data_IF_837530878297
#
_entry.id   IF_837530878297
#
_cell.length_a   1.000
_cell.length_b   1.000
_cell.length_c   1.000
_cell.angle_alpha   90.00
_cell.angle_beta   90.00
_cell.angle_gamma   90.00
#
_symmetry.space_group_name_H-M   'P 1'
#
loop_
_entity.id
_entity.type
_entity.pdbx_description
1 polymer ?
#
# COMPACT_ATOMS: atom_id res chain seq x y z
N UNK A 1 12.06 6.48 -4.50
CA UNK A 1 10.52 6.28 -5.64
C UNK A 1 9.62 7.30 -5.54
N UNK A 2 8.84 6.66 -4.05
CA UNK A 2 7.82 7.66 -4.18
C UNK A 2 8.02 8.96 -3.87
N UNK A 3 8.72 9.55 -3.29
CA UNK A 3 8.94 11.26 -3.49
C UNK A 3 9.17 11.70 -4.62
N UNK A 4 9.86 10.76 -5.65
CA UNK A 4 10.01 11.14 -6.89
C UNK A 4 9.25 11.35 -8.10
N UNK A 5 8.10 10.34 -8.05
CA UNK A 5 7.03 10.66 -8.23
C UNK A 5 6.02 11.50 -8.32
N UNK A 6 5.67 11.59 -7.12
CA UNK A 6 4.77 12.66 -6.17
C UNK A 6 5.49 14.18 -7.51
N UNK A 7 6.65 14.30 -7.53
CA UNK A 7 7.30 15.35 -7.84
C UNK A 7 7.35 15.48 -9.05
N UNK A 8 7.06 14.52 -10.07
CA UNK A 8 7.13 14.61 -11.46
C UNK A 8 5.70 14.35 -11.86
N UNK A 9 4.84 13.93 -11.14
CA UNK A 9 3.43 14.04 -11.07
C UNK A 9 2.88 15.61 -11.05
N UNK A 10 3.78 16.19 -9.97
CA UNK A 10 3.28 17.98 -9.68
C UNK A 10 3.41 18.41 -10.55
N UNK A 11 5.00 18.30 -11.45
CA UNK A 11 5.19 19.24 -12.46
C UNK A 11 4.39 18.80 -13.96
N UNK A 12 4.08 17.60 -14.13
CA UNK A 12 3.66 17.13 -15.43
C UNK A 12 2.15 17.42 -15.54
N UNK A 13 1.17 17.54 -14.38
CA UNK A 13 0.32 17.30 -14.52
C UNK A 13 -0.89 18.56 -14.00
N UNK A 14 -1.64 19.21 -14.41
CA UNK A 14 -2.49 20.04 -14.08
C UNK A 14 -3.13 19.82 -12.18
N UNK A 15 -3.49 21.14 -11.36
CA UNK A 15 -3.88 20.11 -10.29
C UNK A 15 -5.61 19.11 -10.01
N UNK A 16 -5.92 19.45 -10.92
CA UNK A 16 -7.23 19.11 -11.20
C UNK A 16 -7.29 17.47 -12.00
N UNK A 17 -5.79 17.22 -12.37
CA UNK A 17 -5.76 15.96 -13.26
C UNK A 17 -5.15 15.45 -12.60
N UNK A 18 -4.35 15.72 -11.30
CA UNK A 18 -2.80 14.83 -10.21
C UNK A 18 -3.53 13.61 -9.95
N UNK A 19 -4.73 13.90 -9.53
CA UNK A 19 -5.88 12.52 -8.65
C UNK A 19 -5.86 11.36 -9.99
N UNK A 20 -6.00 11.42 -11.22
CA UNK A 20 -6.13 10.17 -12.17
C UNK A 20 -4.53 9.99 -12.34
N UNK A 21 -3.45 10.84 -12.14
CA UNK A 21 -2.10 10.36 -12.43
C UNK A 21 -1.79 9.58 -11.46
N UNK A 22 -1.80 10.18 -10.03
CA UNK A 22 -2.09 9.44 -8.81
C UNK A 22 -2.66 7.68 -8.49
N UNK A 23 -3.68 7.65 -9.42
CA UNK A 23 -4.50 6.73 -9.41
C UNK A 23 -3.78 5.74 -10.18
N UNK A 24 -3.64 5.92 -11.19
CA UNK A 24 -2.88 4.93 -12.38
C UNK A 24 -2.02 4.08 -11.56
N UNK A 25 -0.24 4.94 -11.44
CA UNK A 25 0.21 4.24 -10.47
C UNK A 25 0.34 3.36 -9.48
N UNK A 26 -0.69 3.83 -8.14
CA UNK A 26 -1.41 2.71 -7.32
C UNK A 26 -2.25 1.63 -7.90
N UNK A 27 -2.61 1.52 -9.01
CA UNK A 27 -3.18 0.51 -9.55
C UNK A 27 -2.42 -0.39 -10.51
N UNK A 28 -1.36 0.15 -10.83
CA UNK A 28 -0.09 -0.22 -11.43
C UNK A 28 0.44 -1.46 -10.30
N UNK A 29 0.75 -0.56 -8.76
CA UNK A 29 1.58 -0.79 -7.88
C UNK A 29 0.81 -2.46 -7.14
N UNK A 30 -0.74 -2.69 -7.68
CA UNK A 30 -1.35 -3.39 -7.06
C UNK A 30 -1.42 -4.32 -8.32
N UNK A 31 -1.55 -4.23 -9.62
CA UNK A 31 -0.95 -4.96 -10.53
C UNK A 31 -0.04 -5.93 -11.04
N UNK A 32 0.66 -5.20 -10.78
CA UNK A 32 2.75 -5.58 -10.90
C UNK A 32 2.48 -7.19 -10.00
N UNK A 33 1.98 -7.10 -9.05
CA UNK A 33 2.39 -8.50 -8.16
C UNK A 33 1.83 -9.60 -8.76
N UNK A 34 0.38 -8.71 -9.27
CA UNK A 34 -0.63 -9.78 -9.48
C UNK A 34 -0.21 -10.31 -11.25
N UNK A 35 0.18 -9.88 -11.77
CA UNK A 35 0.60 -10.55 -12.90
C UNK A 35 2.54 -11.08 -12.70
N UNK A 36 3.11 -10.71 -11.86
CA UNK A 36 4.42 -11.13 -11.66
C UNK A 36 4.74 -12.44 -10.80
N UNK A 37 3.40 -13.05 -10.16
CA UNK A 37 3.33 -13.75 -9.30
C UNK A 37 3.02 -15.20 -10.32
N UNK A 38 1.88 -15.38 -11.20
CA UNK A 38 1.88 -16.63 -11.96
C UNK A 38 3.13 -15.97 -13.00
N UNK A 39 4.04 -15.56 -13.37
CA UNK A 39 4.93 -15.24 -14.26
C UNK A 39 5.91 -16.04 -13.73
N UNK A 40 6.24 -15.51 -12.69
CA UNK A 40 7.95 -16.02 -12.32
C UNK A 40 7.31 -17.54 -11.57
N UNK A 41 6.42 -18.17 -10.69
CA UNK A 41 6.34 -18.95 -10.35
C UNK A 41 6.79 -19.93 -12.23
N UNK A 42 5.80 -20.07 -13.30
CA UNK A 42 5.78 -20.52 -14.48
C UNK A 42 7.45 -20.23 -15.30
N UNK A 43 8.24 -19.55 -14.60
CA UNK A 43 9.56 -19.47 -15.20
C UNK A 43 10.19 -20.24 -14.48
N UNK A 44 10.38 -20.35 -13.04
CA UNK A 44 10.50 -21.22 -12.38
C UNK A 44 10.30 -22.91 -12.07
N UNK A 45 9.09 -22.94 -12.62
CA UNK A 45 8.71 -24.05 -13.02
C UNK A 45 8.98 -25.08 -14.05
N UNK A 46 9.34 -24.26 -15.41
CA UNK A 46 9.97 -24.33 -16.67
C UNK A 46 11.62 -24.15 -16.82
N UNK A 47 12.17 -23.62 -16.06
CA UNK A 47 13.34 -23.28 -16.13
C UNK A 47 14.01 -23.31 -15.04
N UNK A 48 14.54 -22.49 -14.10
CA UNK A 48 14.92 -22.29 -12.81
C UNK A 48 15.05 -20.73 -11.96
N UNK A 49 14.55 -20.73 -10.45
CA UNK A 49 14.72 -19.50 -9.97
C UNK A 49 15.85 -18.30 -10.58
N UNK A 50 17.43 -18.76 -11.09
CA UNK A 50 17.77 -17.86 -12.08
C UNK A 50 17.50 -17.20 -13.18
N UNK A 51 16.38 -17.53 -13.70
CA UNK A 51 16.05 -17.24 -15.12
C UNK A 51 15.00 -16.27 -14.76
N UNK A 52 14.21 -15.95 -13.15
CA UNK A 52 13.63 -14.98 -12.86
C UNK A 52 14.31 -13.79 -12.52
N UNK A 53 15.74 -13.78 -12.07
CA UNK A 53 16.59 -12.58 -12.30
C UNK A 53 17.10 -11.99 -13.45
N UNK A 54 17.18 -12.55 -14.92
CA UNK A 54 17.59 -12.40 -15.89
C UNK A 54 16.15 -11.59 -16.52
N UNK A 55 14.90 -12.40 -16.61
CA UNK A 55 14.30 -11.46 -16.63
C UNK A 55 13.59 -10.30 -16.34
N UNK A 56 13.75 -10.38 -15.22
CA UNK A 56 13.38 -9.00 -14.31
C UNK A 56 14.41 -7.75 -14.39
N UNK A 57 15.95 -8.32 -14.51
CA UNK A 57 16.32 -7.49 -15.38
C UNK A 57 16.52 -6.69 -16.82
N UNK A 58 16.17 -7.80 -17.66
CA UNK A 58 15.27 -7.35 -19.09
C UNK A 58 14.70 -5.96 -19.22
N UNK A 59 13.81 -6.87 -18.14
CA UNK A 59 12.08 -6.13 -18.08
C UNK A 59 12.87 -5.09 -17.68
N UNK A 60 13.70 -4.32 -16.40
CA UNK A 60 13.68 -3.43 -15.79
C UNK A 60 14.61 -2.26 -16.87
N UNK A 61 15.17 -2.85 -17.81
CA UNK A 61 16.07 -1.81 -18.98
C UNK A 61 14.89 -1.24 -19.76
N UNK A 62 13.52 -2.01 -19.78
CA UNK A 62 12.47 -1.17 -20.74
C UNK A 62 12.09 0.25 -19.93
N UNK A 63 11.73 0.30 -18.93
CA UNK A 63 11.56 1.91 -18.30
C UNK A 63 12.93 2.77 -18.27
N UNK A 64 13.68 2.01 -18.06
CA UNK A 64 15.16 2.79 -18.01
C UNK A 64 15.75 3.62 -19.42
N UNK A 65 15.00 2.98 -20.40
CA UNK A 65 15.30 3.05 -21.84
C UNK A 65 14.40 4.58 -22.13
N UNK A 66 12.93 4.19 -21.94
CA UNK A 66 12.08 5.20 -21.66
C UNK A 66 11.96 6.48 -20.74
N UNK A 67 12.14 6.54 -19.18
CA UNK A 67 12.38 7.22 -18.84
C UNK A 67 13.90 8.25 -19.47
N UNK A 68 14.95 7.86 -19.97
CA UNK A 68 16.06 8.68 -20.08
C UNK A 68 15.98 9.43 -21.78
N UNK A 69 14.93 8.50 -22.61
CA UNK A 69 14.85 8.99 -23.77
C UNK A 69 13.61 10.20 -23.99
N UNK A 70 12.63 9.90 -23.09
CA UNK A 70 11.05 10.76 -23.56
C UNK A 70 10.92 11.59 -22.15
N UNK A 71 11.46 11.54 -20.96
CA UNK A 71 10.98 11.83 -19.37
C UNK A 71 12.46 12.95 -19.23
N UNK A 72 11.55 14.29 -18.94
CA UNK A 72 12.22 15.51 -18.29
C UNK A 72 11.83 15.72 -17.00
N UNK A 73 12.60 16.55 -16.41
CA UNK A 73 12.37 16.76 -15.02
C UNK A 73 11.24 17.65 -15.13
N UNK A 74 11.56 18.55 -16.21
CA UNK A 74 10.24 19.83 -16.33
C UNK A 74 9.70 19.67 -17.86
N UNK A 75 8.49 20.12 -17.82
CA UNK A 75 7.96 20.06 -19.04
C UNK A 75 8.63 20.75 -20.09
N UNK A 76 8.97 22.39 -19.82
CA UNK A 76 9.87 23.00 -20.64
C UNK A 76 10.90 22.51 -21.13
N UNK A 77 11.05 21.62 -20.93
CA UNK A 77 12.62 20.89 -21.09
C UNK A 77 12.46 19.74 -22.10
N UNK A 78 10.97 19.32 -22.07
CA UNK A 78 10.71 18.19 -22.96
C UNK A 78 9.94 18.65 -24.86
N UNK A 79 10.83 17.90 -25.62
CA UNK A 79 11.07 18.53 -26.90
C UNK A 79 9.26 18.32 -27.43
N UNK A 80 8.42 17.17 -26.91
CA UNK A 80 7.44 16.46 -27.25
C UNK A 80 6.08 17.12 -26.65
N UNK A 81 6.24 18.48 -26.14
CA UNK A 81 5.36 18.83 -24.96
C UNK A 81 4.97 20.05 -26.16
N UNK A 82 3.64 20.39 -26.36
CA UNK A 82 3.50 21.54 -27.18
C UNK A 82 2.87 22.76 -26.46
N UNK A 83 2.98 24.07 -27.21
CA UNK A 83 2.96 25.10 -26.41
C UNK A 83 1.95 25.02 -25.54
N UNK A 84 0.25 24.80 -25.76
CA UNK A 84 -1.04 24.96 -25.57
C UNK A 84 -0.98 23.81 -24.01
N UNK A 85 -0.38 22.89 -24.04
CA UNK A 85 -0.29 21.84 -23.18
C UNK A 85 0.58 22.27 -21.77
N UNK A 86 2.23 23.43 -22.40
CA UNK A 86 2.44 23.77 -21.42
C UNK A 86 1.68 25.09 -20.68
N UNK A 87 0.83 25.78 -21.14
CA UNK A 87 0.65 26.75 -21.30
C UNK A 87 -0.60 26.16 -19.85
N UNK A 88 -1.16 25.22 -20.40
CA UNK A 88 -2.39 24.71 -19.54
C UNK A 88 -1.58 24.17 -18.26
N UNK A 89 -0.56 23.52 -17.67
CA UNK A 89 0.01 23.11 -16.75
C UNK A 89 0.32 24.20 -16.21
N UNK A 90 0.79 25.64 -17.05
CA UNK A 90 1.59 26.86 -15.71
C UNK A 90 0.35 27.66 -15.08
N UNK A 91 -0.67 27.62 -16.01
CA UNK A 91 -2.03 28.47 -15.41
C UNK A 91 -2.18 27.70 -14.12
N UNK A 92 -2.44 26.49 -13.91
CA UNK A 92 -2.45 26.01 -12.61
C UNK A 92 -1.16 26.02 -11.49
N UNK A 93 -0.10 25.72 -11.99
CA UNK A 93 0.89 26.26 -11.42
C UNK A 93 0.85 27.54 -10.75
N UNK A 94 1.16 28.60 -11.59
CA UNK A 94 0.97 29.86 -10.90
C UNK A 94 -0.22 30.46 -10.13
N UNK A 95 -1.65 29.75 -10.11
CA UNK A 95 -2.82 29.58 -9.23
C UNK A 95 -2.42 28.99 -7.82
N UNK A 96 -1.92 27.74 -8.27
CA UNK A 96 -1.35 27.36 -6.33
C UNK A 96 0.06 28.28 -5.98
N UNK A 97 0.73 28.65 -6.43
CA UNK A 97 1.63 29.72 -6.34
C UNK A 97 1.20 30.82 -5.30
N UNK A 98 0.21 31.31 -5.87
CA UNK A 98 -0.12 33.12 -5.61
C UNK A 98 -0.97 32.58 -4.22
N UNK A 99 -1.30 30.89 -4.31
CA UNK A 99 -2.40 30.73 -2.97
C UNK A 99 -0.81 30.11 -1.77
N UNK A 100 -0.08 29.92 -1.90
CA UNK A 100 1.47 29.57 -1.32
C UNK A 100 2.07 30.87 -0.51
N UNK A 101 2.48 31.29 -1.25
CA UNK A 101 2.92 32.89 -0.80
C UNK A 101 2.76 33.41 0.39
N UNK A 102 1.36 32.96 1.38
CA UNK A 102 1.09 33.25 2.29
C UNK A 102 1.68 32.48 3.52
N UNK A 103 2.37 31.30 3.20
CA UNK A 103 3.12 30.81 4.43
C UNK A 103 4.40 30.41 4.62
N UNK A 104 3.86 31.20 5.41
CA UNK A 104 5.73 30.77 6.26
C UNK A 104 6.56 29.95 6.54
N UNK A 105 8.10 30.06 6.01
CA UNK A 105 8.51 28.94 6.10
C UNK A 105 8.86 27.89 7.06
N UNK A 106 8.07 27.43 8.09
CA UNK A 106 8.31 25.95 9.32
C UNK A 106 9.27 25.41 8.97
N UNK A 107 10.14 25.54 9.99
CA UNK A 107 11.37 24.68 10.40
C UNK A 107 10.70 23.58 9.68
N UNK A 108 11.68 22.39 9.67
CA UNK A 108 11.33 21.18 9.21
C UNK A 108 11.09 20.59 10.63
N UNK A 109 11.95 20.80 12.01
CA UNK A 109 11.68 20.66 13.41
C UNK A 109 10.12 20.97 14.02
N UNK A 110 9.65 21.84 13.42
CA UNK A 110 8.58 22.18 13.68
C UNK A 110 7.68 21.37 13.32
N UNK A 111 7.60 21.44 12.02
CA UNK A 111 6.69 20.27 11.13
C UNK A 111 6.88 18.81 11.78
N UNK A 112 8.05 18.15 12.37
CA UNK A 112 7.81 17.26 12.58
C UNK A 112 7.08 16.75 14.15
N UNK A 113 7.56 18.27 15.35
CA UNK A 113 6.64 18.49 16.17
C UNK A 113 5.39 18.22 16.00
N UNK A 114 4.49 18.81 14.79
CA UNK A 114 3.28 19.10 14.77
C UNK A 114 2.57 17.67 14.87
N UNK A 115 3.35 16.77 14.28
CA UNK A 115 2.71 14.66 13.80
C UNK A 115 3.04 13.99 14.85
N UNK A 116 4.74 14.38 15.15
CA UNK A 116 5.06 13.27 16.75
C UNK A 116 4.27 13.90 18.10
N UNK A 117 4.18 15.19 18.28
CA UNK A 117 3.22 15.39 19.39
C UNK A 117 2.22 14.98 19.37
N UNK A 118 1.03 14.87 18.27
CA UNK A 118 -0.05 13.89 18.30
C UNK A 118 -0.02 12.61 18.53
N UNK A 119 -0.92 12.29 19.32
CA UNK A 119 -0.91 10.89 19.82
C UNK A 119 -1.87 10.23 18.40
N UNK A 120 -3.17 10.68 18.40
CA UNK A 120 -3.47 10.27 17.16
C UNK A 120 -2.80 9.85 16.02
N UNK A 121 -1.39 10.29 15.51
CA UNK A 121 -0.60 10.09 14.92
C UNK A 121 0.17 8.53 15.48
N UNK A 122 0.40 8.28 16.58
CA UNK A 122 0.68 7.05 17.17
C UNK A 122 -0.29 6.17 17.07
N UNK A 123 -1.31 5.95 17.10
CA UNK A 123 -2.34 5.51 16.66
C UNK A 123 -2.50 4.89 15.37
N UNK A 124 -2.61 6.11 14.66
CA UNK A 124 -2.78 5.19 12.63
C UNK A 124 -1.24 4.65 12.74
N UNK A 125 -0.60 5.09 13.31
CA UNK A 125 0.80 4.31 13.13
C UNK A 125 0.62 2.75 13.31
N UNK A 126 0.06 2.46 14.60
CA UNK A 126 0.02 1.07 15.04
C UNK A 126 -0.89 0.23 13.60
N UNK A 127 -2.11 1.06 13.54
CA UNK A 127 -2.97 0.42 12.95
C UNK A 127 -2.32 0.57 11.06
N UNK A 128 -1.62 1.05 10.76
CA UNK A 128 -0.82 1.04 9.58
C UNK A 128 0.34 0.25 9.25
N UNK A 129 1.27 0.27 10.71
CA UNK A 129 2.05 -0.87 10.90
C UNK A 129 1.51 -2.39 10.97
N UNK A 130 0.09 -2.63 11.60
CA UNK A 130 -0.50 -3.57 12.07
C UNK A 130 -0.85 -4.78 9.93
N UNK A 131 -1.49 -3.26 9.38
CA UNK A 131 -1.69 -3.81 8.06
C UNK A 131 -0.48 -4.20 7.30
N UNK A 132 0.92 -3.44 7.47
CA UNK A 132 2.20 -3.80 6.69
C UNK A 132 2.44 -4.62 7.00
N UNK A 133 2.83 -5.36 8.22
CA UNK A 133 3.10 -6.54 8.72
C UNK A 133 2.32 -7.36 8.17
N UNK A 134 1.11 -7.63 8.24
CA UNK A 134 0.55 -8.46 7.30
C UNK A 134 0.68 -8.85 6.02
N UNK A 135 0.76 -7.25 5.18
CA UNK A 135 1.25 -7.35 3.41
C UNK A 135 2.42 -7.84 3.31
N UNK A 136 3.33 -7.71 4.13
CA UNK A 136 4.86 -7.99 3.88
C UNK A 136 5.03 -9.49 4.11
N UNK A 137 4.62 -10.20 5.44
CA UNK A 137 4.27 -11.29 5.70
C UNK A 137 3.41 -12.63 4.43
N UNK A 138 2.69 -11.51 4.20
CA UNK A 138 1.62 -12.20 3.53
C UNK A 138 2.79 -12.51 1.99
N UNK A 139 3.74 -11.61 1.36
CA UNK A 139 3.83 -11.47 -0.11
C UNK A 139 5.22 -12.41 0.09
N UNK A 140 5.43 -12.41 1.36
CA UNK A 140 7.09 -13.46 1.58
C UNK A 140 6.82 -14.51 1.71
N UNK A 141 5.59 -15.26 2.22
CA UNK A 141 6.08 -16.57 3.31
C UNK A 141 4.04 -17.12 2.69
N UNK A 142 3.20 -16.78 1.88
CA UNK A 142 2.26 -17.36 1.04
C UNK A 142 2.58 -18.17 0.02
N UNK A 143 3.26 -17.65 -0.60
CA UNK A 143 3.72 -19.04 -1.88
C UNK A 143 4.53 -20.43 -1.15
N UNK A 144 5.14 -20.05 0.07
CA UNK A 144 5.74 -21.35 0.81
C UNK A 144 4.44 -21.76 1.34
N UNK A 145 3.57 -21.25 2.03
CA UNK A 145 2.31 -21.78 2.60
C UNK A 145 1.36 -22.73 2.06
N UNK A 146 1.11 -21.72 0.41
CA UNK A 146 0.29 -22.73 -0.60
C UNK A 146 0.80 -24.19 -1.42
N UNK A 147 2.40 -23.57 -0.80
CA UNK A 147 2.97 -25.33 -1.58
C UNK A 147 3.54 -26.24 -0.59
N UNK A 148 3.68 -25.61 0.62
CA UNK A 148 4.01 -27.00 1.68
C UNK A 148 3.16 -27.43 2.64
N UNK A 149 2.36 -26.51 2.84
CA UNK A 149 0.77 -27.19 3.83
C UNK A 149 -0.01 -27.37 2.99
N UNK A 150 -0.70 -26.62 2.12
CA UNK A 150 -1.22 -27.27 1.10
C UNK A 150 -1.53 -27.54 -0.20
N UNK A 151 -0.53 -28.28 -0.42
CA UNK A 151 0.14 -28.74 -1.44
C UNK A 151 0.19 -28.63 -2.93
N UNK A 152 -0.23 -27.69 -3.00
CA UNK A 152 -0.19 -26.82 -4.34
C UNK A 152 0.92 -26.62 -5.24
N UNK A 153 1.38 -27.19 -6.25
CA UNK A 153 2.19 -27.17 -7.65
C UNK A 153 2.58 -25.77 -7.54
N UNK A 154 3.54 -25.35 -8.04
CA UNK A 154 4.24 -24.27 -8.11
C UNK A 154 3.45 -23.49 -8.99
N UNK A 155 2.92 -24.16 -10.25
CA UNK A 155 1.84 -23.54 -11.44
C UNK A 155 0.64 -23.15 -10.42
N UNK A 156 0.21 -23.75 -9.88
CA UNK A 156 -1.02 -23.14 -9.08
C UNK A 156 -0.63 -21.86 -8.08
N UNK A 157 0.58 -22.38 -7.53
CA UNK A 157 0.77 -21.80 -6.65
C UNK A 157 1.07 -19.81 -6.78
N UNK A 158 1.55 -19.91 -8.20
CA UNK A 158 1.53 -18.56 -8.61
C UNK A 158 0.26 -17.66 -9.07
N UNK A 159 -0.79 -18.48 -9.29
CA UNK A 159 -2.02 -18.12 -9.40
C UNK A 159 -2.85 -18.06 -8.14
N UNK A 160 -2.60 -18.51 -7.17
CA UNK A 160 -3.46 -18.40 -6.00
C UNK A 160 -2.53 -17.42 -5.38
N UNK A 161 -1.19 -17.02 -5.67
CA UNK A 161 -0.56 -15.88 -4.87
C UNK A 161 -0.65 -14.48 -5.38
N UNK A 162 -1.13 -14.57 -6.34
CA UNK A 162 -2.26 -13.50 -7.30
C UNK A 162 -3.35 -12.82 -6.84
N UNK A 163 -3.86 -13.79 -6.03
CA UNK A 163 -5.58 -13.47 -5.56
C UNK A 163 -5.80 -12.16 -5.00
N UNK A 164 -4.79 -12.24 -3.55
CA UNK A 164 -4.96 -11.23 -2.50
C UNK A 164 -4.94 -9.85 -3.07
N UNK A 165 -3.63 -10.09 -3.93
CA UNK A 165 -3.45 -8.42 -4.73
C UNK A 165 -4.84 -8.29 -5.84
N UNK A 166 -5.56 -8.82 -6.38
CA UNK A 166 -6.62 -9.21 -7.42
C UNK A 166 -7.86 -8.37 -6.69
N UNK A 167 -7.90 -9.05 -5.01
CA UNK A 167 -9.07 -9.08 -4.54
C UNK A 167 -9.13 -7.46 -3.69
N UNK A 168 -7.27 -7.02 -3.09
CA UNK A 168 -7.19 -6.02 -3.01
C UNK A 168 -7.41 -4.77 -3.53
N UNK A 169 -7.26 -4.99 -5.01
CA UNK A 169 -7.43 -3.78 -6.28
C UNK A 169 -8.82 -3.57 -6.14
N UNK A 170 -9.74 -4.46 -6.12
CA UNK A 170 -11.38 -4.06 -6.31
C UNK A 170 -11.55 -3.89 -4.77
N UNK A 171 -10.55 -4.12 -3.55
CA UNK A 171 -11.38 -3.64 -2.15
C UNK A 171 -10.69 -2.15 -1.91
N UNK A 172 -9.50 -1.57 -2.64
CA UNK A 172 -9.31 -0.56 -2.67
C UNK A 172 -9.89 0.47 -3.66
N UNK A 173 -10.53 0.12 -4.98
CA UNK A 173 -11.75 0.47 -5.62
C UNK A 173 -12.63 0.84 -4.58
N UNK A 174 -13.23 -0.21 -3.88
CA UNK A 174 -14.66 -0.07 -3.23
C UNK A 174 -14.49 0.64 -1.91
N UNK A 175 -13.25 0.74 -1.04
CA UNK A 175 -12.96 1.51 0.12
C UNK A 175 -13.26 3.43 -0.50
N UNK A 176 -12.81 3.46 -2.13
CA UNK A 176 -12.39 4.77 -2.00
C UNK A 176 -13.77 5.43 -2.39
N UNK A 177 -14.43 4.80 -2.66
CA UNK A 177 -16.19 5.19 -2.75
C UNK A 177 -17.10 5.41 -1.15
N UNK A 178 -16.35 4.00 -0.76
CA UNK A 178 -16.89 3.80 0.92
C UNK A 178 -16.35 5.37 1.99
N UNK A 179 -15.38 5.77 1.74
CA UNK A 179 -14.51 6.89 2.35
C UNK A 179 -14.90 8.12 1.96
N UNK A 180 -15.44 8.48 0.92
CA UNK A 180 -16.17 9.44 0.34
C UNK A 180 -17.55 9.30 0.58
N UNK A 181 -18.41 8.69 1.05
CA UNK A 181 -19.71 8.50 1.71
C UNK A 181 -20.06 8.53 2.99
N UNK A 182 -18.54 8.46 3.79
CA UNK A 182 -19.22 8.39 5.39
C UNK A 182 -17.46 8.83 5.76
N UNK A 183 -18.25 9.50 6.99
CA UNK A 183 -17.24 10.02 8.05
C UNK A 183 -16.45 9.04 9.01
N UNK A 184 -17.45 7.74 9.04
CA UNK A 184 -16.67 6.47 9.93
C UNK A 184 -15.59 5.84 9.24
N UNK A 185 -14.05 6.48 9.08
CA UNK A 185 -13.13 5.54 8.23
C UNK A 185 -12.69 4.78 9.76
N UNK A 186 -12.70 5.17 11.01
CA UNK A 186 -12.45 4.41 11.82
C UNK A 186 -13.04 2.89 11.64
N UNK A 187 -14.47 2.99 11.41
CA UNK A 187 -15.31 1.54 11.20
C UNK A 187 -14.76 0.52 10.27
N UNK A 188 -14.68 1.61 8.83
CA UNK A 188 -14.37 1.18 7.70
C UNK A 188 -12.97 0.46 7.83
N UNK A 189 -11.99 0.52 8.51
CA UNK A 189 -10.53 -0.21 8.68
C UNK A 189 -11.35 -1.27 10.05
N UNK A 190 -11.55 -1.49 10.84
CA UNK A 190 -12.05 -1.98 11.70
C UNK A 190 -12.78 -3.24 11.82
N UNK A 191 -13.69 -2.80 10.64
CA UNK A 191 -14.74 -3.94 9.52
C UNK A 191 -13.88 -4.68 8.82
N UNK A 192 -12.65 -3.88 7.91
CA UNK A 192 -11.80 -4.18 7.22
C UNK A 192 -11.12 -5.92 7.79
N UNK A 193 -10.23 -5.21 8.90
CA UNK A 193 -9.27 -5.76 9.84
C UNK A 193 -9.85 -7.26 10.52
N UNK A 194 -11.37 -6.89 10.80
CA UNK A 194 -12.46 -8.14 11.38
C UNK A 194 -12.46 -9.34 10.23
N UNK A 195 -12.79 -8.55 8.84
CA UNK A 195 -12.90 -9.62 8.08
C UNK A 195 -11.90 -10.19 7.54
N UNK A 196 -11.10 -9.95 7.74
CA UNK A 196 -9.29 -10.36 6.65
C UNK A 196 -9.12 -11.26 8.17
N UNK A 197 -9.34 -10.74 9.39
CA UNK A 197 -8.99 -12.04 10.43
C UNK A 197 -9.59 -13.18 10.58
N UNK A 198 -11.39 -13.40 10.55
CA UNK A 198 -12.01 -14.03 10.11
C UNK A 198 -11.93 -15.24 8.99
N UNK A 199 -11.77 -14.36 7.50
CA UNK A 199 -11.34 -14.81 6.69
C UNK A 199 -10.15 -16.03 6.40
N UNK A 200 -9.11 -15.49 7.34
CA UNK A 200 -7.50 -15.98 7.43
C UNK A 200 -8.31 -17.39 8.45
N UNK A 201 -8.59 -16.90 9.91
CA UNK A 201 -9.51 -17.91 10.77
C UNK A 201 -9.84 -19.13 9.98
N UNK A 202 -11.13 -19.18 8.99
CA UNK A 202 -11.66 -19.51 8.32
C UNK A 202 -10.88 -20.94 7.77
N UNK A 203 -10.39 -19.50 6.63
CA UNK A 203 -9.63 -20.04 5.60
C UNK A 203 -8.70 -21.42 6.09
N UNK A 204 -8.10 -20.95 7.38
CA UNK A 204 -6.71 -21.84 8.14
C UNK A 204 -7.67 -23.46 8.14
N UNK A 205 -9.00 -23.92 8.54
CA UNK A 205 -9.69 -24.58 9.02
C UNK A 205 -10.23 -25.51 7.73
N UNK A 206 -10.59 -24.81 6.72
CA UNK A 206 -11.16 -25.72 5.37
C UNK A 206 -10.29 -26.56 4.74
N UNK A 207 -10.79 -27.89 4.72
CA UNK A 207 -10.09 -28.94 4.25
C UNK A 207 -9.56 -28.91 2.48
N UNK A 208 -10.81 -28.40 1.93
CA UNK A 208 -10.65 -28.05 0.69
C UNK A 208 -9.43 -26.40 0.29
N UNK A 209 -8.14 -27.07 -0.30
CA UNK A 209 -7.30 -26.39 -0.08
C UNK A 209 -7.27 -25.24 -1.09
N UNK A 210 -8.07 -24.98 -2.30
CA UNK A 210 -8.60 -24.38 -3.17
C UNK A 210 -9.49 -23.06 -2.21
N UNK A 211 -10.39 -23.89 -1.68
CA UNK A 211 -11.44 -23.08 -1.27
C UNK A 211 -10.59 -22.01 0.25
N UNK A 212 -9.76 -23.10 0.32
CA UNK A 212 -9.00 -22.21 1.54
C UNK A 212 -8.31 -21.11 1.02
N UNK A 213 -7.18 -21.60 0.18
CA UNK A 213 -6.61 -20.19 -0.41
C UNK A 213 -7.46 -19.03 -1.28
N UNK A 214 -8.56 -19.23 -1.68
CA UNK A 214 -9.67 -18.32 -2.04
C UNK A 214 -9.85 -17.60 -0.63
N UNK A 215 -10.62 -18.26 -0.13
CA UNK A 215 -11.03 -17.22 0.94
C UNK A 215 -9.87 -16.51 2.37
N UNK A 216 -8.77 -17.42 2.07
CA UNK A 216 -7.32 -16.28 2.87
C UNK A 216 -7.26 -15.21 2.21
N UNK A 217 -7.40 -15.39 0.79
CA UNK A 217 -6.72 -14.08 -0.45
C UNK A 217 -8.14 -13.16 -0.03
N UNK A 218 -9.38 -13.51 -0.07
CA UNK A 218 -10.19 -12.52 -0.05
C UNK A 218 -10.06 -11.64 1.25
N UNK A 219 -9.55 -12.06 2.62
CA UNK A 219 -9.55 -11.16 3.64
C UNK A 219 -8.28 -10.60 3.75
N UNK A 220 -7.19 -11.14 2.75
CA UNK A 220 -5.83 -10.24 2.84
C UNK A 220 -6.20 -9.37 1.87
N UNK A 221 -6.85 -9.60 0.64
CA UNK A 221 -7.37 -8.28 -0.03
C UNK A 221 -8.37 -7.07 0.42
N UNK A 222 -9.01 -7.62 1.37
CA UNK A 222 -10.04 -6.83 2.06
C UNK A 222 -9.25 -6.05 3.43
N UNK A 223 -8.23 -6.31 3.74
CA UNK A 223 -7.42 -5.81 4.37
C UNK A 223 -6.71 -4.53 3.85
N UNK A 224 -6.65 -4.11 2.27
CA UNK A 224 -6.26 -3.29 1.48
C UNK A 224 -7.08 -2.26 1.52
N UNK A 225 -8.94 -1.85 2.11
CA UNK A 225 -9.15 -0.75 2.60
C UNK A 225 -8.70 0.16 3.99
N UNK A 226 -7.79 -0.61 4.69
CA UNK A 226 -7.28 0.63 5.32
C UNK A 226 -6.81 1.70 4.59
N UNK A 227 -5.67 1.35 3.47
CA UNK A 227 -4.70 2.33 3.32
C UNK A 227 -5.72 3.56 2.79
N UNK A 228 -6.64 3.85 1.79
CA UNK A 228 -7.13 4.73 1.43
C UNK A 228 -7.74 5.70 2.96
N UNK A 229 -8.49 4.89 3.85
CA UNK A 229 -8.65 5.60 5.54
C UNK A 229 -7.64 5.95 6.04
N UNK A 230 -6.45 5.33 6.24
CA UNK A 230 -4.97 6.09 6.86
C UNK A 230 -4.98 7.48 6.09
N UNK A 231 -4.64 7.47 5.11
CA UNK A 231 -3.92 8.70 3.94
C UNK A 231 -4.98 9.70 4.39
N UNK A 232 -6.64 9.33 4.57
CA UNK A 232 -7.53 10.52 4.39
C UNK A 232 -8.07 10.94 6.02
N UNK A 233 -7.37 10.54 7.29
CA UNK A 233 -7.40 10.79 8.41
C UNK A 233 -6.08 11.13 8.88
N UNK A 234 -4.54 10.95 8.14
CA UNK A 234 -4.11 11.77 8.48
C UNK A 234 -3.89 13.36 7.87
N UNK A 235 -4.37 13.28 6.32
CA UNK A 235 -4.76 14.57 5.85
C UNK A 235 -5.47 15.07 7.04
N UNK A 236 -6.41 14.97 7.45
CA UNK A 236 -7.90 15.49 8.79
C UNK A 236 -6.98 15.87 9.99
N UNK A 237 -5.53 15.34 10.10
CA UNK A 237 -5.17 15.66 11.39
C UNK A 237 -3.52 16.82 11.54
N UNK A 238 -3.49 16.88 10.20
CA UNK A 238 -1.71 17.73 9.80
C UNK A 238 -2.36 18.55 9.10
N UNK A 239 -1.86 19.93 9.05
CA UNK A 239 -1.81 21.15 8.25
C UNK A 239 -0.87 20.65 7.04
N UNK A 240 -1.61 21.54 5.98
CA UNK A 240 -1.09 21.29 4.17
C UNK A 240 0.77 21.36 4.41
N UNK A 241 1.10 22.20 5.27
CA UNK A 241 2.65 22.64 5.44
C UNK A 241 3.74 21.13 6.02
N UNK A 242 2.83 20.84 6.55
CA UNK A 242 3.07 19.19 7.58
C UNK A 242 2.94 18.44 6.89
N UNK A 243 2.27 17.69 6.04
CA UNK A 243 1.53 17.03 5.44
C UNK A 243 2.53 16.02 4.73
N UNK A 244 3.19 16.28 3.35
CA UNK A 244 4.26 15.95 2.79
C UNK A 244 4.97 15.08 3.98
N UNK A 245 5.93 15.53 4.91
CA UNK A 245 6.45 14.79 6.05
C UNK A 245 5.87 14.32 7.00
N UNK A 246 5.11 14.23 7.56
CA UNK A 246 4.08 13.27 8.09
C UNK A 246 3.52 12.01 7.00
N UNK A 247 2.82 12.09 6.12
CA UNK A 247 3.26 11.06 5.26
C UNK A 247 4.30 10.18 4.96
N UNK A 248 5.14 10.84 4.79
CA UNK A 248 6.68 10.13 4.75
C UNK A 248 7.34 9.48 5.92
N UNK A 249 7.40 10.20 7.14
CA UNK A 249 7.32 9.50 8.44
C UNK A 249 6.43 8.18 8.97
N UNK A 250 4.74 8.52 8.23
CA UNK A 250 3.85 7.80 8.35
C UNK A 250 4.49 6.69 7.81
N UNK A 251 4.70 6.34 6.87
CA UNK A 251 4.68 4.99 5.57
C UNK A 251 6.13 5.00 6.08
N UNK A 252 6.89 5.66 6.03
CA UNK A 252 8.66 4.93 6.19
C UNK A 252 9.13 3.91 7.39
N UNK A 253 8.05 4.41 8.83
CA UNK A 253 7.74 3.82 9.48
C UNK A 253 6.59 2.74 10.07
N UNK A 254 5.87 2.63 9.21
CA UNK A 254 4.76 1.54 9.20
C UNK A 254 5.48 0.48 8.33
N UNK A 255 6.20 0.45 7.32
CA UNK A 255 6.53 -0.07 6.06
C UNK A 255 8.19 -1.15 7.00
N UNK A 256 8.54 -0.22 7.91
CA UNK A 256 10.16 -0.72 8.55
C UNK A 256 9.32 -1.49 9.68
N UNK A 257 8.33 -1.53 10.22
CA UNK A 257 7.97 -2.48 11.17
C UNK A 257 7.35 -3.81 10.26
N UNK A 258 6.81 -3.41 8.96
CA UNK A 258 6.27 -4.16 7.87
C UNK A 258 7.99 -5.12 7.61
N UNK A 259 8.54 -4.64 7.27
CA UNK A 259 9.89 -5.55 7.46
C UNK A 259 10.44 -6.49 8.11
N UNK A 260 10.16 -6.34 9.32
CA UNK A 260 9.98 -7.30 10.43
C UNK A 260 9.85 -8.42 10.49
N UNK A 261 8.40 -8.08 9.82
CA UNK A 261 7.27 -9.27 9.77
C UNK A 261 7.45 -10.77 9.11
N UNK A 262 8.79 -10.91 7.98
CA UNK A 262 9.11 -12.18 7.25
C UNK A 262 10.26 -12.74 8.61
N UNK A 263 11.33 -11.71 8.94
CA UNK A 263 11.92 -12.19 9.94
C UNK A 263 11.34 -13.24 11.18
N UNK A 264 10.03 -12.36 11.78
CA UNK A 264 9.52 -12.79 12.45
C UNK A 264 8.53 -13.75 12.24
N UNK A 265 7.98 -14.32 11.20
CA UNK A 265 7.27 -15.53 10.51
C UNK A 265 8.49 -16.88 10.71
N UNK A 266 9.69 -16.12 9.81
CA UNK A 266 10.80 -17.46 9.85
C UNK A 266 11.48 -17.71 11.35
N UNK A 267 11.80 -16.86 12.16
CA UNK A 267 11.95 -17.18 13.39
C UNK A 267 10.49 -18.27 14.20
N UNK A 268 9.63 -17.72 13.88
CA UNK A 268 8.41 -18.41 14.62
C UNK A 268 8.50 -19.94 14.25
N UNK A 269 8.75 -20.10 12.64
CA UNK A 269 8.39 -21.45 11.74
C UNK A 269 10.05 -21.98 12.39
N UNK A 270 10.83 -21.69 12.70
CA UNK A 270 11.68 -22.45 12.88
C UNK A 270 12.26 -22.74 13.87
N UNK A 271 10.85 -22.44 15.22
CA UNK A 271 10.88 -22.90 16.39
C UNK A 271 9.50 -23.78 16.54
N UNK A 272 8.54 -23.26 16.18
CA UNK A 272 7.78 -24.03 16.24
C UNK A 272 7.15 -25.59 14.91
N UNK A 273 7.87 -25.25 14.02
CA UNK A 273 7.87 -26.24 12.71
C UNK A 273 5.90 -26.42 11.98
N UNK A 274 5.38 -24.76 12.71
CA UNK A 274 4.04 -24.91 12.18
C UNK A 274 3.42 -23.46 11.51
N UNK A 275 2.96 -23.47 10.33
CA UNK A 275 2.37 -22.37 9.58
C UNK A 275 1.10 -22.10 10.72
N UNK A 276 0.26 -23.00 11.43
CA UNK A 276 -1.04 -22.09 11.85
C UNK A 276 -0.83 -21.19 13.13
N UNK A 277 0.30 -21.06 13.92
CA UNK A 277 0.90 -20.39 14.83
C UNK A 277 0.52 -18.93 13.98
N UNK A 278 2.17 -18.79 12.71
CA UNK A 278 2.47 -17.83 12.33
C UNK A 278 1.02 -17.06 11.88
N UNK A 279 -0.16 -17.80 11.10
CA UNK A 279 -1.82 -17.33 10.92
C UNK A 279 -2.01 -17.19 11.99
N UNK A 280 -2.11 -17.69 13.24
CA UNK A 280 -2.66 -17.32 14.48
C UNK A 280 -2.02 -15.89 14.93
N UNK A 281 -1.26 -15.65 15.02
CA UNK A 281 0.14 -14.34 15.04
C UNK A 281 -0.38 -13.45 14.35
N UNK A 282 -0.73 -13.43 12.80
CA UNK A 282 -0.80 -12.40 11.70
C UNK A 282 -2.21 -12.28 12.15
N UNK A 283 -3.12 -13.13 12.79
CA UNK A 283 -4.75 -12.64 12.97
C UNK A 283 -4.82 -11.66 14.30
N UNK A 284 -3.89 -12.13 15.26
CA UNK A 284 -4.03 -11.26 16.58
C UNK A 284 -3.15 -9.63 15.98
N UNK A 285 -2.30 -9.71 14.91
CA UNK A 285 -1.69 -8.19 14.88
C UNK A 285 -2.81 -7.36 14.27
N UNK A 286 -3.51 -8.12 13.50
CA UNK A 286 -4.63 -7.53 12.28
C UNK A 286 -5.53 -7.20 13.30
N UNK A 287 -5.92 -7.93 13.90
CA UNK A 287 -7.43 -7.92 15.29
C UNK A 287 -6.76 -6.33 16.27
N UNK A 288 -5.55 -6.50 16.45
CA UNK A 288 -5.21 -5.39 17.85
C UNK A 288 -5.17 -4.15 16.65
N UNK A 289 -4.57 -3.98 15.56
CA UNK A 289 -4.51 -3.24 14.79
C UNK A 289 -5.98 -2.64 14.44
N UNK A 290 -7.12 -3.36 14.00
CA UNK A 290 -8.23 -2.82 14.12
C UNK A 290 -9.08 -2.78 15.40
N UNK A 291 -8.59 -3.15 16.92
CA UNK A 291 -9.08 -2.56 17.39
C UNK A 291 -8.68 -0.62 17.86
N UNK A 292 -7.22 -0.48 17.75
CA UNK A 292 -6.89 0.59 17.87
C UNK A 292 -7.96 1.27 16.81
N UNK A 293 -8.00 1.14 15.64
CA UNK A 293 -8.75 1.63 14.69
C UNK A 293 -10.27 2.78 15.00
N UNK A 294 -10.94 1.75 16.23
CA UNK A 294 -11.89 2.25 16.71
C UNK A 294 -11.98 3.48 17.32
N UNK A 295 -10.86 4.14 17.49
CA UNK A 295 -10.50 5.05 18.43
C UNK A 295 -10.75 5.84 17.45
N UNK A 296 -10.75 6.01 16.23
CA UNK A 296 -11.24 7.04 15.56
C UNK A 296 -12.66 6.85 14.77
N UNK A 297 -13.42 6.27 15.23
CA UNK A 297 -14.89 5.99 14.80
C UNK A 297 -15.63 6.86 15.93
N UNK A 298 -15.36 7.37 16.61
CA UNK A 298 -15.74 8.49 17.39
C UNK A 298 -15.35 10.03 17.39
N UNK A 299 -16.05 10.35 16.83
CA UNK A 299 -16.01 12.10 17.07
C UNK A 299 -15.05 12.73 16.30
N UNK A 300 -15.68 13.37 15.13
CA UNK A 300 -14.68 14.67 14.68
C UNK A 300 -14.48 15.99 15.44
N UNK A 301 -15.02 16.05 16.08
CA UNK A 301 -14.44 16.86 17.39
C UNK A 301 -13.66 16.51 18.40
N UNK A 302 -12.97 15.43 18.58
CA UNK A 302 -12.09 15.52 18.97
C UNK A 302 -10.33 15.31 18.24
N UNK A 303 -10.91 15.07 17.34
CA UNK A 303 -9.62 15.38 16.06
C UNK A 303 -8.64 16.71 15.81
N UNK A 304 -8.98 18.15 16.30
CA UNK A 304 -8.66 19.03 16.31
C UNK A 304 -8.73 19.85 18.04
N UNK A 305 -8.38 18.96 18.83
CA UNK A 305 -7.80 19.49 19.84
C UNK A 305 -6.64 18.18 20.34
#
# INVERSE_FOLDING_TARGET
>A
YYPMQNTIIKNWFPAGERGRANTAWILGQSLAPALAMPLYTWIIAEHSWRHTFYFSFSLTLLPIVLIYFFTSNFPQENKYVNVLELQKINKSTTEEVLHKNSSEKISVVERAKVYLCNSNFWILLAVFSSNSMLSWGVVTWLPTYLNTERGFSWANVGWMSALPFIFGLLFKVLAGFIVDKTDRKGMVMFVSAMLCAASILTGVNISNNFFAAIVISFGIGASSMQLPCVFTLLQSMVPAEAMSSAAGALNGMAVGFGALSPVLIGFILSVTHNFYFVMYILIGIVVIGGLFSLLFSRDRSRLLN
#
